data_IF_089605924983
#
_entry.id   IF_089605924983
#
_cell.length_a   1.000
_cell.length_b   1.000
_cell.length_c   1.000
_cell.angle_alpha   90.00
_cell.angle_beta   90.00
_cell.angle_gamma   90.00
#
_symmetry.space_group_name_H-M   'P 1'
#
loop_
_entity.id
_entity.type
_entity.pdbx_description
1 polymer ?
#
# COMPACT_ATOMS: atom_id res chain seq x y z
N UNK A 1 -18.52 4.63 22.16
CA UNK A 1 -17.17 3.64 21.73
C UNK A 1 -16.32 5.24 21.24
N UNK A 2 -14.60 4.52 21.38
CA UNK A 2 -13.66 5.42 21.06
C UNK A 2 -13.49 5.21 19.26
N UNK A 3 -12.93 6.17 18.92
CA UNK A 3 -12.24 6.30 17.35
C UNK A 3 -11.47 4.81 17.34
N UNK A 4 -11.51 4.24 16.65
CA UNK A 4 -11.00 2.86 16.21
C UNK A 4 -10.07 2.84 14.86
N UNK A 5 -8.46 3.09 14.51
CA UNK A 5 -8.41 2.45 13.26
C UNK A 5 -7.17 1.37 13.14
N UNK A 6 -7.18 1.10 12.24
CA UNK A 6 -6.45 -0.37 12.13
C UNK A 6 -5.74 -0.35 11.14
N UNK A 7 -4.80 -1.38 11.09
CA UNK A 7 -3.38 -1.79 9.93
C UNK A 7 -3.28 -3.07 9.95
N UNK A 8 -3.62 -3.49 8.34
CA UNK A 8 -2.96 -5.20 8.48
C UNK A 8 -1.91 -5.27 8.38
N UNK A 9 -1.45 -6.56 9.49
CA UNK A 9 0.14 -6.93 8.90
C UNK A 9 0.15 -8.11 8.76
N UNK A 10 1.80 -8.92 9.05
CA UNK A 10 1.85 -10.06 8.64
C UNK A 10 1.21 -11.02 9.39
N UNK A 11 0.48 -11.88 9.29
CA UNK A 11 -0.33 -12.51 10.27
C UNK A 11 -1.32 -11.87 11.23
N UNK A 12 -2.24 -10.91 10.97
CA UNK A 12 -2.81 -10.03 12.14
C UNK A 12 -3.16 -9.21 11.90
N UNK A 13 -3.95 -8.19 13.03
CA UNK A 13 -4.53 -7.03 12.49
C UNK A 13 -3.88 -6.26 13.65
N UNK A 14 -3.27 -4.69 13.31
CA UNK A 14 -3.24 -4.00 14.50
C UNK A 14 -3.86 -3.10 14.88
N UNK A 15 -4.67 -2.57 15.69
CA UNK A 15 -5.94 -1.73 16.08
C UNK A 15 -5.33 -0.39 17.50
N UNK A 16 -5.57 0.50 16.43
CA UNK A 16 -5.07 1.64 17.83
C UNK A 16 -6.16 3.21 18.14
N UNK A 17 -6.60 3.24 19.12
CA UNK A 17 -7.15 4.21 19.37
C UNK A 17 -6.43 5.67 19.42
N UNK A 18 -5.01 5.72 19.42
CA UNK A 18 -4.39 6.52 19.31
C UNK A 18 -3.89 6.22 21.12
N UNK A 19 -4.46 6.17 21.77
CA UNK A 19 -3.84 6.04 23.37
C UNK A 19 -3.49 4.40 23.42
N UNK A 20 -4.02 3.57 22.84
CA UNK A 20 -4.11 2.16 23.32
C UNK A 20 -3.33 1.65 21.64
N UNK A 21 -3.10 0.63 21.60
CA UNK A 21 -2.50 -0.35 20.45
C UNK A 21 -2.50 -1.79 20.93
N UNK A 22 -2.70 -2.64 19.80
CA UNK A 22 -3.02 -3.99 20.23
C UNK A 22 -1.23 -4.99 20.03
N UNK A 23 -0.71 -4.00 18.66
CA UNK A 23 0.44 -5.11 17.93
C UNK A 23 1.64 -4.58 18.58
N UNK A 24 2.96 -5.76 18.99
CA UNK A 24 4.16 -4.97 19.23
C UNK A 24 5.07 -4.16 18.26
N UNK A 25 5.80 -3.77 18.48
CA UNK A 25 6.34 -2.68 17.77
C UNK A 25 7.63 -3.80 16.45
N UNK A 26 7.81 -4.72 16.49
CA UNK A 26 8.77 -5.74 15.36
C UNK A 26 7.44 -6.04 14.25
N UNK A 27 6.32 -6.50 14.46
CA UNK A 27 5.45 -6.47 14.05
C UNK A 27 5.19 -5.36 13.06
N UNK A 28 4.80 -4.48 13.78
CA UNK A 28 4.49 -3.03 12.64
C UNK A 28 5.95 -2.63 11.97
N UNK A 29 7.20 -2.86 12.37
CA UNK A 29 8.07 -3.07 11.50
C UNK A 29 7.78 -4.13 10.63
N UNK A 30 7.66 -5.03 10.69
CA UNK A 30 7.57 -6.24 9.69
C UNK A 30 6.86 -5.87 7.96
N UNK A 31 5.53 -5.11 9.23
CA UNK A 31 4.48 -4.49 7.91
C UNK A 31 5.34 -3.60 7.00
N UNK A 32 5.94 -2.79 7.52
CA UNK A 32 6.59 -1.82 6.47
C UNK A 32 7.62 -2.37 5.53
N UNK A 33 8.29 -3.79 6.06
CA UNK A 33 9.37 -4.49 5.49
C UNK A 33 8.39 -5.18 4.49
N UNK A 34 7.07 -5.94 4.53
CA UNK A 34 6.34 -6.44 3.50
C UNK A 34 5.24 -5.69 2.57
N UNK A 35 5.14 -4.30 3.08
CA UNK A 35 4.81 -3.23 2.03
C UNK A 35 5.99 -3.20 0.73
N UNK A 36 7.48 -2.97 1.04
CA UNK A 36 7.62 -2.99 0.18
C UNK A 36 8.60 -4.39 -0.52
N UNK A 37 8.30 -5.64 -0.06
CA UNK A 37 8.59 -7.24 -0.99
C UNK A 37 7.92 -6.79 -1.67
N UNK A 38 6.48 -6.33 -1.54
CA UNK A 38 5.65 -6.73 -2.26
C UNK A 38 5.78 -5.66 -3.32
N UNK A 39 5.98 -4.83 -3.11
CA UNK A 39 6.74 -3.30 -4.05
C UNK A 39 7.30 -4.36 -5.21
N UNK A 40 8.59 -4.93 -4.38
CA UNK A 40 9.78 -5.57 -5.00
C UNK A 40 9.30 -6.51 -6.54
N UNK A 41 8.19 -7.17 -5.69
CA UNK A 41 7.78 -8.75 -6.31
C UNK A 41 6.54 -7.98 -7.60
N UNK A 42 6.09 -7.07 -7.44
CA UNK A 42 5.13 -6.04 -8.19
C UNK A 42 6.22 -5.42 -9.32
N UNK A 43 7.29 -4.97 -8.70
CA UNK A 43 8.18 -4.82 -10.02
C UNK A 43 9.03 -5.72 -10.85
N UNK A 44 9.11 -6.77 -10.53
CA UNK A 44 9.40 -8.19 -11.42
C UNK A 44 8.62 -8.47 -12.13
N UNK A 45 7.16 -8.36 -11.74
CA UNK A 45 5.87 -8.39 -12.14
C UNK A 45 6.00 -7.33 -13.27
N UNK A 46 5.87 -6.50 -13.38
CA UNK A 46 6.08 -4.91 -14.44
C UNK A 46 7.00 -5.88 -15.33
N UNK A 47 8.19 -5.66 -15.06
CA UNK A 47 9.61 -5.86 -15.72
C UNK A 47 9.30 -7.20 -16.83
N UNK A 48 9.08 -8.52 -15.94
CA UNK A 48 8.81 -9.59 -17.33
C UNK A 48 7.98 -9.12 -17.78
N UNK A 49 6.56 -8.11 -17.91
CA UNK A 49 5.13 -8.26 -18.75
C UNK A 49 5.46 -7.30 -19.78
N UNK A 50 6.47 -6.28 -19.34
CA UNK A 50 6.78 -4.90 -20.07
C UNK A 50 7.92 -5.26 -21.08
N UNK A 51 8.54 -7.02 -20.23
CA UNK A 51 9.93 -7.41 -21.40
C UNK A 51 8.70 -8.30 -22.49
N UNK A 52 7.81 -9.12 -22.30
CA UNK A 52 7.46 -9.39 -22.85
C UNK A 52 6.26 -8.84 -23.86
N UNK A 53 5.54 -7.97 -23.71
CA UNK A 53 5.26 -6.99 -24.72
C UNK A 53 6.06 -6.17 -25.52
N UNK A 54 7.39 -5.94 -24.94
CA UNK A 54 8.39 -5.24 -26.02
C UNK A 54 8.95 -6.63 -26.97
N UNK A 55 8.87 -7.51 -26.59
CA UNK A 55 9.62 -8.64 -27.68
C UNK A 55 7.96 -8.84 -28.53
N UNK A 56 6.78 -8.72 -28.68
CA UNK A 56 5.64 -8.59 -29.16
C UNK A 56 5.52 -7.26 -30.28
N UNK A 57 5.65 -6.37 -29.24
CA UNK A 57 5.74 -5.17 -30.09
C UNK A 57 7.02 -4.61 -31.15
N UNK A 58 8.20 -5.24 -30.58
CA UNK A 58 9.43 -4.62 -31.07
C UNK A 58 9.86 -2.78 -30.09
N UNK A 59 9.58 -2.69 -29.36
CA UNK A 59 9.12 -1.63 -28.51
C UNK A 59 9.97 -1.71 -27.54
N UNK A 60 11.40 -1.22 -27.07
CA UNK A 60 11.68 -1.00 -25.62
C UNK A 60 11.33 -0.74 -24.26
N UNK A 61 10.07 -1.31 -23.98
CA UNK A 61 9.62 -1.16 -22.92
C UNK A 61 9.96 -1.74 -21.07
N UNK A 62 10.25 -2.52 -21.78
CA UNK A 62 11.65 -2.98 -20.68
C UNK A 62 13.00 -2.46 -19.65
N UNK A 63 13.46 -1.64 -21.25
CA UNK A 63 14.41 -1.08 -20.98
C UNK A 63 14.11 -0.06 -20.63
N UNK A 64 13.20 0.62 -20.94
CA UNK A 64 12.45 1.98 -20.72
C UNK A 64 12.37 2.01 -19.29
N UNK A 65 11.35 0.70 -18.27
CA UNK A 65 11.69 0.42 -17.26
C UNK A 65 12.56 0.92 -16.31
N UNK A 66 14.03 0.02 -17.11
CA UNK A 66 15.51 0.10 -16.38
C UNK A 66 16.01 1.35 -16.83
N UNK A 67 15.50 2.53 -17.12
CA UNK A 67 16.30 3.55 -17.64
C UNK A 67 17.40 3.67 -18.66
N UNK A 68 17.45 2.52 -19.14
CA UNK A 68 18.10 2.08 -20.15
C UNK A 68 17.83 2.87 -21.49
N UNK A 69 16.56 2.76 -22.02
CA UNK A 69 15.40 3.16 -23.14
C UNK A 69 16.01 4.70 -23.16
N UNK A 70 16.43 6.06 -23.85
CA UNK A 70 15.98 7.10 -24.21
C UNK A 70 14.96 7.57 -24.82
N UNK A 71 15.04 9.00 -24.78
CA UNK A 71 13.42 9.36 -25.94
C UNK A 71 13.97 9.46 -26.92
N UNK A 72 15.05 9.34 -27.47
CA UNK A 72 15.19 9.13 -28.74
C UNK A 72 14.40 7.88 -29.31
N UNK A 73 14.51 6.86 -28.55
CA UNK A 73 13.61 5.49 -29.33
C UNK A 73 12.02 5.56 -28.39
N UNK A 74 11.62 6.47 -28.53
CA UNK A 74 10.51 6.66 -28.58
C UNK A 74 9.55 7.80 -29.34
N UNK A 75 9.04 7.88 -30.09
CA UNK A 75 8.07 9.40 -30.86
C UNK A 75 8.15 10.39 -29.89
N UNK A 76 8.33 11.57 -30.26
CA UNK A 76 8.95 12.76 -29.27
C UNK A 76 7.52 13.30 -28.17
N UNK A 77 6.39 12.85 -29.25
CA UNK A 77 4.74 13.62 -28.99
C UNK A 77 4.49 12.76 -27.73
N UNK A 78 4.54 11.43 -27.01
CA UNK A 78 4.52 10.59 -26.38
C UNK A 78 4.78 10.48 -25.14
N UNK A 79 5.80 11.24 -24.59
CA UNK A 79 6.82 10.96 -23.78
C UNK A 79 5.64 11.57 -22.15
N UNK A 80 4.93 12.06 -21.91
CA UNK A 80 4.10 12.08 -21.00
C UNK A 80 3.20 11.05 -21.01
N UNK A 81 2.88 10.44 -21.78
CA UNK A 81 1.53 9.47 -22.14
C UNK A 81 1.91 8.19 -21.87
N UNK A 82 3.69 8.03 -21.62
CA UNK A 82 4.38 6.66 -21.69
C UNK A 82 4.71 6.84 -20.64
N UNK A 83 5.04 7.84 -19.77
CA UNK A 83 5.52 8.13 -18.53
C UNK A 83 4.38 7.72 -17.46
N UNK A 84 3.48 8.38 -17.74
CA UNK A 84 1.73 8.05 -16.97
C UNK A 84 1.46 6.71 -17.05
N UNK A 85 1.47 6.03 -18.49
CA UNK A 85 0.97 4.69 -18.89
C UNK A 85 2.01 4.07 -17.97
N UNK A 86 3.45 4.10 -17.69
CA UNK A 86 4.12 2.99 -17.00
C UNK A 86 3.84 3.38 -15.16
N UNK A 87 3.67 4.58 -14.84
CA UNK A 87 3.64 4.72 -13.59
C UNK A 87 2.06 4.01 -13.34
N UNK A 88 1.28 3.91 -14.01
CA UNK A 88 -0.05 3.75 -13.70
C UNK A 88 0.44 1.81 -13.68
N UNK A 89 0.81 1.66 -14.76
CA UNK A 89 0.97 0.03 -14.87
C UNK A 89 1.39 -0.86 -13.49
N UNK A 90 2.89 0.34 -12.90
CA UNK A 90 3.28 0.00 -12.35
C UNK A 90 2.40 -0.36 -10.90
N UNK A 91 1.89 0.87 -10.62
CA UNK A 91 0.63 0.94 -9.68
C UNK A 91 -0.32 -0.31 -9.38
N UNK A 92 -0.84 -0.35 -11.29
CA UNK A 92 -1.85 -1.52 -11.30
C UNK A 92 -1.24 -3.00 -10.72
N UNK A 93 0.62 -3.45 -11.32
CA UNK A 93 1.25 -4.64 -11.18
C UNK A 93 0.96 -4.44 -9.03
N UNK A 94 1.68 -3.38 -8.20
CA UNK A 94 1.31 -3.32 -7.40
C UNK A 94 -0.08 -3.91 -6.62
N UNK A 95 -1.07 -3.23 -7.09
CA UNK A 95 -2.22 -3.99 -6.29
C UNK A 95 -2.85 -5.57 -6.84
N UNK A 96 -2.08 -5.37 -7.88
CA UNK A 96 -2.43 -7.41 -8.27
C UNK A 96 -1.79 -8.09 -7.26
N UNK A 97 -0.34 -7.99 -6.70
CA UNK A 97 0.57 -8.61 -5.98
C UNK A 97 -0.19 -8.44 -4.54
N UNK A 98 -0.44 -7.02 -4.10
CA UNK A 98 -1.04 -7.16 -2.92
C UNK A 98 -2.76 -7.98 -2.93
N UNK A 99 -3.45 -7.68 -3.80
CA UNK A 99 -4.43 -8.98 -3.62
C UNK A 99 -4.17 -9.93 -3.56
N UNK A 100 -3.69 -10.57 -4.05
CA UNK A 100 -2.90 -12.06 -4.01
C UNK A 100 -2.40 -12.27 -3.06
N UNK A 101 -1.93 -11.20 -2.11
CA UNK A 101 -1.10 -11.74 -0.35
C UNK A 101 -2.13 -12.05 0.02
N UNK A 102 -1.83 -12.82 1.64
CA UNK A 102 -2.72 -12.29 2.70
C UNK A 102 -3.28 -11.32 3.04
N UNK A 103 -2.44 -9.88 3.10
CA UNK A 103 -2.55 -8.89 3.64
C UNK A 103 -4.04 -8.34 3.13
N UNK A 104 -4.20 -8.51 1.76
CA UNK A 104 -5.67 -8.41 1.27
C UNK A 104 -6.54 -8.93 2.59
N UNK A 105 -6.45 -10.03 2.52
CA UNK A 105 -7.87 -11.00 3.60
C UNK A 105 -7.75 -10.34 5.27
N UNK A 106 -6.09 -9.68 5.84
CA UNK A 106 -6.22 -9.15 7.01
C UNK A 106 -6.94 -7.69 6.87
N UNK A 107 -6.97 -7.30 5.90
CA UNK A 107 -7.40 -5.85 5.54
C UNK A 107 -8.84 -5.52 5.37
N UNK A 108 -9.17 -6.70 4.56
CA UNK A 108 -10.97 -7.27 4.87
C UNK A 108 -11.21 -7.47 6.00
N UNK A 109 -10.30 -8.40 7.19
CA UNK A 109 -10.77 -8.39 7.96
C UNK A 109 -11.12 -7.16 8.93
N UNK A 110 -10.16 -6.25 8.95
CA UNK A 110 -9.83 -4.69 9.92
C UNK A 110 -10.89 -3.97 9.37
N UNK A 111 -11.27 -4.06 8.28
CA UNK A 111 -12.43 -3.32 7.87
C UNK A 111 -13.51 -3.44 8.09
N UNK A 112 -14.05 -4.98 8.15
CA UNK A 112 -14.97 -5.73 8.71
C UNK A 112 -15.60 -5.52 10.11
N UNK A 113 -14.48 -5.80 11.35
CA UNK A 113 -14.45 -5.65 12.40
C UNK A 113 -14.73 -3.91 12.96
N UNK A 114 -14.35 -3.33 12.15
CA UNK A 114 -14.22 -1.84 12.95
C UNK A 114 -15.98 -1.12 11.70
N UNK A 115 -16.38 -1.73 10.96
CA UNK A 115 -17.55 -1.36 10.56
C UNK A 115 -18.82 -1.93 11.56
N UNK A 116 -18.61 -3.52 12.20
CA UNK A 116 -19.22 -4.04 13.10
C UNK A 116 -18.92 -3.52 14.42
N UNK A 117 -18.04 -3.07 15.13
CA UNK A 117 -18.20 -1.97 16.26
C UNK A 117 -18.65 -0.33 16.08
N UNK A 118 -18.53 0.34 14.45
CA UNK A 118 -19.09 1.37 14.46
C UNK A 118 -20.86 0.98 14.42
N UNK A 119 -21.16 -0.10 14.25
CA UNK A 119 -22.44 -0.07 13.70
C UNK A 119 -23.23 -0.96 14.20
N UNK A 120 -22.93 -1.10 15.25
CA UNK A 120 -22.90 -2.14 16.56
C UNK A 120 -23.10 -1.95 17.91
N UNK A 121 -22.07 -1.58 18.11
CA UNK A 121 -21.39 -1.43 19.28
C UNK A 121 -21.08 -2.47 20.16
N UNK A 122 -20.50 -3.54 19.82
CA UNK A 122 -19.92 -4.89 19.86
C UNK A 122 -19.58 -5.99 19.11
N UNK A 123 -18.74 -6.29 19.79
CA UNK A 123 -17.97 -7.83 19.03
C UNK A 123 -18.68 -9.09 18.70
N UNK A 124 -18.86 -9.29 17.69
CA UNK A 124 -20.11 -10.27 17.59
C UNK A 124 -19.58 -10.81 15.74
N UNK A 125 -18.93 -12.22 15.62
CA UNK A 125 -18.53 -12.92 14.46
C UNK A 125 -19.87 -13.01 13.46
N UNK A 126 -20.76 -12.69 13.79
CA UNK A 126 -21.88 -13.01 12.45
C UNK A 126 -22.02 -11.57 11.95
N UNK A 127 -22.08 -10.08 12.55
CA UNK A 127 -22.38 -9.38 12.59
C UNK A 127 -20.76 -8.59 11.44
N UNK A 128 -19.72 -8.80 12.31
CA UNK A 128 -18.66 -8.70 11.31
C UNK A 128 -18.39 -9.35 9.96
N UNK A 129 -18.78 -10.52 9.99
CA UNK A 129 -18.78 -11.51 8.64
C UNK A 129 -19.59 -10.91 7.82
N UNK A 130 -20.90 -10.20 8.51
CA UNK A 130 -21.69 -9.50 7.68
C UNK A 130 -21.24 -7.72 7.27
N UNK A 131 -20.31 -7.40 7.71
CA UNK A 131 -20.15 -6.25 7.43
C UNK A 131 -19.58 -5.56 6.13
N UNK A 132 -19.36 -4.61 5.25
CA UNK A 132 -19.00 -4.49 3.78
C UNK A 132 -17.12 -4.14 4.62
N UNK A 133 -16.73 -4.43 3.12
CA UNK A 133 -14.98 -4.22 3.10
C UNK A 133 -14.79 -2.85 2.33
N UNK A 134 -15.36 -1.87 2.00
CA UNK A 134 -14.60 -0.72 1.94
C UNK A 134 -15.53 0.08 3.08
N UNK A 135 -14.15 1.01 3.56
CA UNK A 135 -14.32 1.84 4.94
C UNK A 135 -14.27 2.99 4.33
N UNK A 136 -14.84 4.15 4.75
CA UNK A 136 -14.93 5.98 4.07
C UNK A 136 -13.21 6.74 5.25
N UNK A 137 -13.05 5.58 5.97
CA UNK A 137 -11.97 5.99 6.62
C UNK A 137 -10.79 5.76 6.88
N UNK A 138 -10.37 4.49 5.65
CA UNK A 138 -9.68 3.89 5.15
C UNK A 138 -8.41 4.74 4.43
N UNK A 139 -6.84 4.50 5.06
CA UNK A 139 -5.68 4.85 4.28
C UNK A 139 -5.65 5.02 2.86
N UNK A 140 -6.47 3.79 1.70
CA UNK A 140 -6.38 3.79 0.49
C UNK A 140 -7.99 4.98 -0.11
N UNK A 141 -8.13 5.27 1.22
CA UNK A 141 -9.58 6.80 0.36
C UNK A 141 -8.25 7.49 0.27
N UNK A 142 -7.51 8.24 1.74
CA UNK A 142 -6.43 9.12 1.28
C UNK A 142 -5.73 9.22 0.14
N UNK A 143 -4.82 7.62 0.18
CA UNK A 143 -3.70 7.81 -0.78
C UNK A 143 -4.32 7.53 -2.38
N UNK A 144 -5.40 7.55 -2.56
CA UNK A 144 -6.33 7.51 -4.03
C UNK A 144 -6.65 9.44 -4.55
N UNK A 145 -6.82 10.05 -3.19
CA UNK A 145 -6.59 11.62 -3.29
C UNK A 145 -5.21 11.80 -3.66
N UNK A 146 -3.81 11.70 -3.07
CA UNK A 146 -2.65 11.34 -3.34
C UNK A 146 -1.73 10.81 -4.25
N UNK A 147 -1.70 9.81 -4.50
CA UNK A 147 -1.05 9.12 -5.54
C UNK A 147 -0.67 9.60 -6.68
N UNK A 148 -2.47 10.22 -7.17
CA UNK A 148 -2.09 10.19 -8.88
C UNK A 148 -1.62 11.65 -8.89
N UNK A 149 -0.80 12.27 -8.08
CA UNK A 149 0.20 13.92 -8.23
C UNK A 149 1.45 13.35 -8.66
N UNK A 150 1.86 12.17 -8.00
CA UNK A 150 3.32 11.81 -8.47
C UNK A 150 2.85 10.99 -9.44
N UNK A 151 2.32 10.50 -9.87
CA UNK A 151 1.79 9.36 -10.85
C UNK A 151 1.04 10.01 -12.19
N UNK A 152 0.49 11.12 -11.94
CA UNK A 152 -0.04 11.42 -13.64
C UNK A 152 -0.05 13.05 -13.35
N UNK A 153 -0.17 13.86 -12.72
CA UNK A 153 0.12 15.16 -12.45
C UNK A 153 1.23 15.79 -12.18
N UNK A 154 1.80 15.39 -11.82
CA UNK A 154 3.80 15.79 -12.22
C UNK A 154 4.26 15.80 -13.26
N UNK A 155 3.82 14.12 -14.04
CA UNK A 155 4.84 14.37 -15.75
C UNK A 155 3.95 15.76 -16.75
N UNK A 156 2.60 15.89 -15.97
CA UNK A 156 1.94 17.12 -16.96
C UNK A 156 2.24 17.76 -16.75
N UNK A 157 3.01 18.37 -15.67
CA UNK A 157 3.33 19.77 -15.07
C UNK A 157 4.78 19.66 -16.02
N UNK A 158 5.61 19.22 -16.00
CA UNK A 158 6.71 18.85 -16.28
C UNK A 158 6.61 18.76 -18.42
N UNK A 159 5.96 18.75 -18.49
CA UNK A 159 5.11 18.71 -19.59
C UNK A 159 4.47 20.30 -20.51
N UNK A 160 4.62 20.75 -19.35
CA UNK A 160 3.67 22.14 -19.71
C UNK A 160 2.19 22.41 -19.48
N UNK A 161 1.46 21.37 -19.35
CA UNK A 161 0.10 20.85 -19.25
C UNK A 161 -0.70 21.13 -17.89
N UNK A 162 0.10 22.24 -17.19
CA UNK A 162 -0.26 22.73 -16.01
C UNK A 162 -1.65 22.69 -15.94
N UNK A 163 -2.75 23.01 -16.67
CA UNK A 163 -4.40 22.64 -16.54
C UNK A 163 -4.81 21.85 -16.03
N UNK A 164 -4.24 20.79 -16.89
CA UNK A 164 -4.44 19.25 -16.83
C UNK A 164 -4.37 18.48 -15.62
N UNK A 165 -2.74 18.92 -14.78
CA UNK A 165 -2.56 18.72 -13.97
C UNK A 165 -3.00 18.90 -12.68
N UNK A 166 -3.88 20.49 -12.85
CA UNK A 166 -4.45 20.75 -11.78
C UNK A 166 -5.90 20.21 -11.92
N UNK A 167 -6.58 19.86 -12.58
CA UNK A 167 -7.79 19.39 -13.00
C UNK A 167 -7.71 18.05 -12.56
N UNK A 168 -6.79 16.82 -12.87
CA UNK A 168 -6.61 15.72 -12.42
C UNK A 168 -6.44 15.85 -10.86
N UNK A 169 -5.32 16.54 -10.01
CA UNK A 169 -5.43 16.36 -8.78
C UNK A 169 -7.15 16.68 -8.47
N UNK A 170 -7.50 17.92 -8.63
CA UNK A 170 -8.75 18.32 -8.18
C UNK A 170 -9.83 17.13 -8.60
N UNK A 171 -10.17 16.51 -9.31
CA UNK A 171 -10.95 15.77 -10.05
C UNK A 171 -10.38 14.32 -8.55
N UNK A 172 -9.18 14.01 -9.03
CA UNK A 172 -8.70 12.63 -8.29
C UNK A 172 -9.00 12.67 -6.44
N UNK A 173 -9.13 14.11 -5.91
CA UNK A 173 -9.20 14.42 -4.72
C UNK A 173 -11.06 14.74 -4.30
N UNK A 174 -11.97 15.30 -5.35
CA UNK A 174 -13.24 14.58 -5.32
C UNK A 174 -13.99 13.89 -5.24
N UNK A 175 -13.68 13.01 -6.15
CA UNK A 175 -13.48 11.82 -6.36
C UNK A 175 -12.97 10.56 -5.16
N UNK A 176 -12.39 10.48 -4.47
CA UNK A 176 -11.60 9.94 -3.89
C UNK A 176 -12.31 9.08 -3.25
N UNK A 177 -13.31 9.39 -2.29
CA UNK A 177 -14.08 8.12 -1.70
C UNK A 177 -14.81 7.40 -2.41
N UNK A 178 -15.64 7.25 -3.43
CA UNK A 178 -16.32 6.66 -4.75
C UNK A 178 -15.13 5.73 -5.24
N UNK A 179 -14.19 6.26 -5.56
CA UNK A 179 -13.04 5.42 -6.45
C UNK A 179 -12.02 4.87 -5.05
N UNK A 180 -12.18 5.04 -4.09
CA UNK A 180 -11.41 4.37 -2.92
C UNK A 180 -11.87 2.96 -2.48
N UNK A 181 -13.17 3.45 -2.29
CA UNK A 181 -14.26 2.40 -2.12
C UNK A 181 -14.25 1.05 -2.89
N UNK A 182 -13.97 1.43 -4.19
CA UNK A 182 -13.87 0.42 -5.67
C UNK A 182 -12.82 -0.40 -5.21
N UNK A 183 -11.15 0.56 -5.01
CA UNK A 183 -10.08 0.11 -5.50
C UNK A 183 -10.59 -0.61 -4.21
N UNK A 184 -10.94 0.02 -2.60
CA UNK A 184 -10.85 -1.38 -1.99
C UNK A 184 -11.76 -2.24 -2.35
N UNK A 185 -12.57 -2.59 -2.76
CA UNK A 185 -13.51 -3.68 -3.19
C UNK A 185 -12.77 -4.32 -3.90
N UNK A 186 -12.27 -4.44 -4.91
CA UNK A 186 -11.20 -5.33 -6.22
C UNK A 186 -10.23 -5.59 -5.48
N UNK A 187 -9.10 -4.60 -5.08
CA UNK A 187 -7.62 -4.76 -4.92
C UNK A 187 -7.62 -5.18 -3.18
N UNK A 188 -7.39 -4.01 -2.58
CA UNK A 188 -6.41 -3.41 -1.40
C UNK A 188 -7.44 -4.28 0.04
N UNK A 189 -8.47 -4.95 -0.30
CA UNK A 189 -9.24 -5.85 0.57
C UNK A 189 -9.48 -7.02 -0.18
N UNK A 190 -9.84 -8.63 0.64
CA UNK A 190 -10.92 -9.57 -0.31
C UNK A 190 -11.32 -10.30 1.37
N UNK A 191 -12.06 -11.04 1.19
CA UNK A 191 -12.83 -11.85 1.43
C UNK A 191 -12.30 -12.68 3.03
N UNK A 192 -11.97 -12.43 4.10
CA UNK A 192 -10.93 -12.53 5.23
C UNK A 192 -11.82 -14.29 5.34
N UNK A 193 -10.65 -15.03 5.46
CA UNK A 193 -10.74 -16.79 6.30
C UNK A 193 -11.50 -16.30 6.99
N UNK A 194 -11.51 -17.74 8.09
CA UNK A 194 -12.10 -17.53 9.67
C UNK A 194 -11.35 -17.29 10.49
N UNK A 195 -9.61 -17.52 9.95
CA UNK A 195 -8.60 -17.15 11.01
C UNK A 195 -8.41 -16.22 10.70
N UNK A 196 -8.24 -15.39 9.76
CA UNK A 196 -8.22 -13.60 9.77
C UNK A 196 -8.91 -13.03 10.54
N UNK A 197 -10.24 -13.61 10.26
CA UNK A 197 -11.34 -12.76 11.03
C UNK A 197 -11.33 -13.20 12.24
N UNK A 198 -11.25 -13.76 12.94
CA UNK A 198 -10.69 -14.09 14.14
C UNK A 198 -9.69 -13.40 14.97
N UNK A 199 -8.76 -13.57 14.49
CA UNK A 199 -7.46 -12.91 14.80
C UNK A 199 -7.98 -10.97 14.90
N UNK A 200 -8.88 -10.90 14.04
CA UNK A 200 -9.17 -9.36 14.33
C UNK A 200 -9.56 -8.97 15.04
N UNK A 201 -11.01 -10.02 15.59
CA UNK A 201 -11.89 -10.00 16.12
C UNK A 201 -11.34 -9.89 17.99
N UNK A 202 -10.35 -10.81 18.22
CA UNK A 202 -9.34 -11.12 19.42
C UNK A 202 -8.83 -9.42 19.96
N UNK A 203 -8.01 -9.34 18.51
CA UNK A 203 -7.32 -7.75 18.39
C UNK A 203 -7.72 -6.34 19.19
N UNK A 204 -9.36 -6.50 18.48
CA UNK A 204 -10.31 -5.90 18.42
C UNK A 204 -10.79 -5.76 20.11
N UNK A 205 -10.86 -7.03 20.33
CA UNK A 205 -11.35 -6.89 22.00
C UNK A 205 -10.20 -6.79 23.16
N UNK A 206 -9.02 -6.97 22.96
CA UNK A 206 -7.77 -6.64 23.52
C UNK A 206 -7.69 -5.45 23.56
N UNK A 207 -7.81 -4.09 22.39
CA UNK A 207 -8.30 -2.91 22.60
C UNK A 207 -9.49 -2.40 23.49
N UNK A 208 -10.61 -2.53 23.35
CA UNK A 208 -11.61 -2.65 23.96
C UNK A 208 -11.12 -2.63 25.38
N UNK A 209 -10.89 -3.51 25.63
CA UNK A 209 -10.52 -4.17 27.18
C UNK A 209 -9.39 -2.97 27.77
N UNK A 210 -8.59 -2.81 26.83
CA UNK A 210 -7.46 -1.76 27.63
C UNK A 210 -7.94 -0.40 27.37
N UNK A 211 -8.78 -0.22 26.65
CA UNK A 211 -9.62 1.10 26.30
C UNK A 211 -10.76 0.95 27.86
N UNK A 212 -11.31 0.52 27.83
CA UNK A 212 -12.08 0.10 29.36
C UNK A 212 -11.63 0.30 30.61
N UNK A 213 -10.31 -0.09 30.65
CA UNK A 213 -9.69 0.34 32.14
C UNK A 213 -9.32 1.56 32.04
N UNK A 214 -9.11 2.46 31.23
CA UNK A 214 -9.07 3.69 31.63
C UNK A 214 -9.65 4.51 30.44
N UNK A 215 -10.67 4.89 30.15
CA UNK A 215 -10.79 5.69 28.97
C UNK A 215 -10.70 6.64 28.56
N UNK A 216 -10.11 7.65 30.13
CA UNK A 216 -9.53 8.83 29.96
C UNK A 216 -8.50 9.19 29.63
N UNK A 217 -7.55 7.42 29.04
CA UNK A 217 -6.10 7.96 29.16
C UNK A 217 -5.97 8.90 27.59
N UNK A 218 -4.90 9.83 27.79
CA UNK A 218 -4.82 10.56 26.91
C UNK A 218 -2.88 10.88 26.66
N UNK A 219 -2.41 10.53 25.43
CA UNK A 219 -0.85 10.45 25.03
C UNK A 219 -0.99 11.93 24.24
N UNK A 220 0.41 12.45 24.05
CA UNK A 220 1.03 13.71 23.64
C UNK A 220 1.00 12.98 22.17
N UNK A 221 0.78 13.67 20.91
CA UNK A 221 0.91 13.35 19.54
C UNK A 221 1.58 12.65 19.41
N UNK A 222 3.16 12.90 19.91
CA UNK A 222 4.34 12.07 19.44
C UNK A 222 4.05 10.51 19.59
N UNK A 223 3.67 9.99 21.26
CA UNK A 223 3.86 8.97 21.73
C UNK A 223 2.14 8.52 21.30
N UNK A 224 1.23 9.37 20.23
CA UNK A 224 0.09 9.08 19.70
C UNK A 224 0.50 8.05 18.51
N UNK A 225 1.23 8.55 17.93
CA UNK A 225 1.44 8.68 16.32
C UNK A 225 2.41 7.10 16.69
N UNK A 226 3.30 6.99 17.80
CA UNK A 226 4.34 6.17 18.12
C UNK A 226 3.26 4.53 18.58
N UNK A 227 1.67 4.80 19.36
CA UNK A 227 1.13 3.66 19.17
C UNK A 227 0.36 3.53 18.30
N UNK A 228 0.30 4.11 17.02
CA UNK A 228 -0.27 4.00 15.73
C UNK A 228 0.53 2.70 14.81
N UNK A 229 1.77 2.83 15.21
CA UNK A 229 2.90 2.38 14.64
C UNK A 229 3.32 2.68 13.85
N UNK A 230 2.96 4.27 12.76
CA UNK A 230 3.68 4.52 11.66
C UNK A 230 4.62 4.84 11.64
N UNK A 231 5.61 5.62 12.65
CA UNK A 231 7.51 4.88 12.82
C UNK A 231 8.10 4.18 12.79
N UNK A 232 7.04 2.75 13.18
CA UNK A 232 7.34 1.58 13.12
C UNK A 232 7.42 0.88 11.76
N UNK A 233 6.53 1.25 11.31
CA UNK A 233 6.57 1.06 9.94
C UNK A 233 7.18 1.78 8.79
N UNK A 234 7.59 3.11 9.23
CA UNK A 234 8.02 3.64 8.07
C UNK A 234 9.67 3.65 8.43
N UNK A 235 10.13 2.71 9.63
CA UNK A 235 11.39 2.57 9.67
C UNK A 235 11.87 0.81 8.63
N UNK A 236 10.56 0.51 9.05
CA UNK A 236 10.35 -1.54 8.53
C UNK A 236 10.95 -1.11 6.67
N UNK A 237 10.16 0.22 6.04
CA UNK A 237 9.64 0.47 4.92
C UNK A 237 11.26 1.02 4.54
N UNK A 238 12.09 1.89 5.60
CA UNK A 238 13.23 2.43 4.82
C UNK A 238 14.47 1.65 4.77
N UNK A 239 14.69 0.69 5.92
CA UNK A 239 15.52 -0.39 6.04
C UNK A 239 15.38 -1.29 4.85
N UNK A 240 14.00 -2.24 4.55
CA UNK A 240 14.09 -2.52 3.46
C UNK A 240 14.51 -1.81 1.68
N UNK A 241 14.12 -0.61 1.98
CA UNK A 241 14.28 -0.13 0.91
C UNK A 241 15.80 0.01 0.57
N UNK A 242 16.78 0.64 1.71
CA UNK A 242 18.47 1.11 1.78
C UNK A 242 18.77 -0.82 1.29
N UNK A 243 18.48 -1.38 2.17
CA UNK A 243 18.87 -3.09 1.72
C UNK A 243 18.85 -3.23 0.83
N UNK A 244 17.81 -3.26 -0.11
CA UNK A 244 17.83 -3.63 -1.76
C UNK A 244 18.68 -2.84 -2.77
N UNK A 245 18.56 -1.31 -1.99
CA UNK A 245 19.60 -0.59 -2.72
C UNK A 245 20.50 -0.79 -2.76
N UNK A 246 21.29 -1.44 -1.44
CA UNK A 246 23.21 -1.61 -1.28
C UNK A 246 22.96 -3.30 -1.92
N UNK A 247 21.90 -4.00 -2.02
CA UNK A 247 21.97 -5.28 -3.12
C UNK A 247 22.79 -5.05 -4.29
N UNK A 248 21.43 -4.20 -5.23
CA UNK A 248 21.22 -3.43 -6.24
C UNK A 248 23.07 -3.14 -6.23
N UNK A 249 23.78 -2.27 -5.60
CA UNK A 249 24.76 -1.58 -6.00
C UNK A 249 26.19 -2.88 -5.84
N UNK A 250 25.94 -4.03 -4.94
CA UNK A 250 26.99 -4.56 -4.66
C UNK A 250 26.58 -5.81 -5.44
N UNK A 251 25.58 -6.27 -6.72
CA UNK A 251 25.05 -7.56 -7.40
C UNK A 251 26.14 -7.03 -8.60
N UNK A 252 26.18 -6.54 -9.09
CA UNK A 252 27.44 -6.10 -10.10
C UNK A 252 28.97 -6.57 -9.97
N UNK A 253 29.61 -6.52 -8.64
CA UNK A 253 30.52 -6.96 -8.06
C UNK A 253 30.68 -8.16 -7.77
N UNK A 254 29.42 -8.84 -7.62
CA UNK A 254 29.34 -10.35 -7.22
C UNK A 254 29.26 -11.59 -8.68
N UNK A 255 28.53 -10.43 -9.64
CA UNK A 255 28.39 -11.05 -10.95
C UNK A 255 29.38 -11.15 -12.01
N UNK A 256 30.01 -10.07 -11.57
CA UNK A 256 31.46 -10.37 -12.57
C UNK A 256 32.75 -10.92 -12.44
N UNK A 257 32.32 -12.15 -13.73
CA UNK A 257 32.65 -13.34 -13.34
C UNK A 257 33.89 -13.32 -14.22
N UNK A 258 34.55 -11.35 -14.84
CA UNK A 258 35.88 -11.32 -15.70
C UNK A 258 36.87 -11.70 -14.90
N UNK A 259 37.07 -11.87 -13.77
CA UNK A 259 38.14 -12.55 -13.19
C UNK A 259 38.46 -14.29 -12.82
N UNK A 260 37.70 -14.94 -12.83
CA UNK A 260 37.14 -16.46 -13.23
C UNK A 260 37.42 -17.02 -14.24
N UNK A 261 38.07 -16.33 -15.40
CA UNK A 261 38.34 -16.64 -16.83
C UNK A 261 40.06 -16.02 -17.23
N UNK A 262 40.93 -16.20 -16.25
CA UNK A 262 42.42 -16.40 -16.99
C UNK A 262 42.69 -17.42 -16.45
#
# INVERSE_FOLDING_TARGET
MPRIGGTAMPGGVHFSTGNYGTAPPHMLFLTGVAVIALGAGAMVMCYLLLWLLGALTGLPLGESLMGIATAEDFPTNFMPVVEIGQNLFIFLCFLVVLRLSPLSGYHGAEHKVVHCLEQYGRLERALARSSPRAHRRCGTTLLVGIIPLPLIALPLLVAGLWPAAILIGVLCWVFRVPIGAAIQQVFTTKEPTEHQLTTALEAAETLINRWRQNPNRRLPVARSLWVRGFPQMLAGALTTSWFFQWISTQLPLWLDWGHVIK
#
